data_IF_940656471910
#
_entry.id   IF_940656471910
#
_cell.length_a   1.000
_cell.length_b   1.000
_cell.length_c   1.000
_cell.angle_alpha   90.00
_cell.angle_beta   90.00
_cell.angle_gamma   90.00
#
_symmetry.space_group_name_H-M   'P 1'
#
loop_
_entity.id
_entity.type
_entity.pdbx_description
1 polymer ?
#
# COMPACT_ATOMS: atom_id res chain seq x y z
N UNK A 1 18.31 19.76 15.22
CA UNK A 1 18.65 18.80 15.98
C UNK A 1 19.64 17.66 15.65
N UNK A 2 20.50 16.90 15.86
CA UNK A 2 21.23 16.03 15.59
C UNK A 2 20.29 14.84 15.62
N UNK A 3 19.77 13.92 14.44
CA UNK A 3 18.79 13.31 14.14
C UNK A 3 19.67 12.20 13.95
N UNK A 4 20.42 11.32 15.01
CA UNK A 4 21.19 10.28 15.79
C UNK A 4 20.02 9.00 15.49
N UNK A 5 18.83 9.22 15.22
CA UNK A 5 18.10 7.83 15.28
C UNK A 5 18.85 6.98 13.97
N UNK A 6 19.53 5.65 14.23
CA UNK A 6 20.08 5.20 13.14
C UNK A 6 18.82 4.78 12.14
N UNK A 7 18.73 5.27 10.51
CA UNK A 7 18.11 4.97 9.78
C UNK A 7 17.99 3.47 9.66
N UNK A 8 16.52 2.70 10.07
CA UNK A 8 16.47 1.53 9.56
C UNK A 8 16.68 1.67 8.11
N UNK A 9 17.57 1.19 7.98
CA UNK A 9 17.35 1.22 5.72
C UNK A 9 16.47 0.35 5.35
N UNK A 10 15.88 0.51 4.34
CA UNK A 10 14.95 -0.57 3.49
C UNK A 10 15.16 -2.00 3.50
N UNK A 11 16.52 -2.15 3.54
CA UNK A 11 17.09 -3.38 3.68
C UNK A 11 17.05 -4.24 4.97
N UNK A 12 17.47 -3.76 5.72
CA UNK A 12 17.27 -3.99 7.09
C UNK A 12 16.12 -4.50 7.52
N UNK A 13 14.87 -3.82 7.14
CA UNK A 13 13.55 -4.17 7.59
C UNK A 13 13.16 -5.29 6.98
N UNK A 14 13.66 -5.35 5.69
CA UNK A 14 13.47 -6.78 4.92
C UNK A 14 14.31 -7.81 4.92
N UNK A 15 14.97 -7.75 6.15
CA UNK A 15 15.94 -9.11 6.50
C UNK A 15 14.84 -9.55 7.85
N UNK A 16 13.93 -8.96 8.54
CA UNK A 16 13.22 -9.34 9.46
C UNK A 16 12.53 -10.59 8.77
N UNK A 17 11.79 -11.41 10.28
CA UNK A 17 11.54 -12.84 9.53
C UNK A 17 9.84 -12.43 10.17
N UNK A 18 8.76 -12.49 9.53
CA UNK A 18 7.45 -11.64 9.62
C UNK A 18 6.51 -13.46 10.33
N UNK A 19 5.79 -13.18 11.09
CA UNK A 19 5.09 -14.64 11.72
C UNK A 19 3.95 -14.82 10.70
N UNK A 20 4.31 -15.52 9.45
CA UNK A 20 2.80 -14.94 8.49
C UNK A 20 1.92 -16.10 9.21
N UNK A 21 2.11 -17.53 9.34
CA UNK A 21 1.66 -18.38 9.89
C UNK A 21 0.70 -17.70 10.93
N UNK A 22 1.00 -17.31 12.13
CA UNK A 22 0.10 -16.80 13.07
C UNK A 22 -0.83 -15.70 12.17
N UNK A 23 -0.47 -14.83 11.64
CA UNK A 23 -1.39 -13.87 11.16
C UNK A 23 -2.39 -15.03 10.57
N UNK A 24 -2.01 -15.59 9.48
CA UNK A 24 -3.46 -17.44 9.29
C UNK A 24 -3.70 -17.72 9.94
N UNK A 25 -3.36 -18.21 10.83
CA UNK A 25 -4.28 -19.06 12.34
C UNK A 25 -5.03 -17.93 12.47
N UNK A 26 -4.98 -16.43 13.21
CA UNK A 26 -5.61 -15.58 13.75
C UNK A 26 -6.67 -14.94 12.75
N UNK A 27 -6.57 -15.62 11.42
CA UNK A 27 -8.02 -15.37 10.20
C UNK A 27 -7.05 -13.55 10.36
N UNK A 28 -6.13 -12.97 9.96
CA UNK A 28 -5.77 -11.90 9.51
C UNK A 28 -5.27 -11.65 8.60
N UNK A 29 -4.71 -13.02 7.81
CA UNK A 29 -4.38 -13.28 6.63
C UNK A 29 -5.57 -14.23 6.14
N UNK A 30 -5.96 -14.26 4.76
CA UNK A 30 -6.23 -15.72 3.97
C UNK A 30 -5.64 -16.68 3.79
N UNK A 31 -5.84 -17.87 3.68
CA UNK A 31 -4.92 -18.93 3.14
C UNK A 31 -3.94 -18.65 1.82
N UNK A 32 -5.24 -18.08 1.16
CA UNK A 32 -4.62 -17.80 -0.29
C UNK A 32 -3.51 -16.27 -0.25
N UNK A 33 -3.94 -15.34 0.92
CA UNK A 33 -2.79 -14.58 0.93
C UNK A 33 -1.56 -14.93 1.39
N UNK A 34 -1.32 -15.94 2.25
CA UNK A 34 -0.67 -16.83 2.72
C UNK A 34 0.40 -17.28 1.64
N UNK A 35 -0.02 -17.88 0.79
CA UNK A 35 0.62 -18.20 -0.57
C UNK A 35 0.96 -17.24 -1.16
N UNK A 36 0.66 -16.76 -1.85
CA UNK A 36 1.02 -15.33 -2.94
C UNK A 36 2.46 -14.80 -2.33
N UNK A 37 2.10 -14.57 -0.66
CA UNK A 37 2.79 -13.53 0.04
C UNK A 37 4.58 -15.02 0.07
N UNK A 38 4.28 -16.31 0.45
CA UNK A 38 5.47 -17.16 0.28
C UNK A 38 5.96 -17.31 -1.27
N UNK A 39 5.48 -17.22 -2.20
CA UNK A 39 5.63 -17.24 -3.65
C UNK A 39 6.56 -15.73 -4.01
N UNK A 40 5.83 -14.35 -3.22
CA UNK A 40 6.76 -13.63 -3.54
C UNK A 40 7.70 -12.89 -2.77
N UNK A 41 7.74 -13.37 -1.39
CA UNK A 41 8.14 -13.16 0.00
C UNK A 41 9.90 -13.08 -0.51
N UNK A 42 10.90 -12.78 0.30
CA UNK A 42 12.51 -12.79 -0.25
C UNK A 42 12.91 -13.74 -1.36
N UNK A 43 12.14 -13.70 -2.85
CA UNK A 43 12.60 -14.15 -3.68
C UNK A 43 13.37 -12.56 -4.89
N UNK A 44 14.11 -13.23 -5.75
CA UNK A 44 14.63 -11.79 -6.44
C UNK A 44 13.94 -11.15 -7.67
N UNK A 45 14.29 -10.22 -7.51
CA UNK A 45 13.19 -9.04 -8.38
C UNK A 45 12.78 -9.69 -9.43
N UNK A 46 13.47 -10.14 -10.26
CA UNK A 46 13.22 -10.68 -11.75
C UNK A 46 11.86 -11.67 -12.09
N UNK A 47 12.08 -12.58 -10.52
CA UNK A 47 11.02 -13.68 -10.25
C UNK A 47 10.02 -12.42 -9.49
N UNK A 48 10.17 -11.85 -8.74
CA UNK A 48 8.87 -10.99 -8.00
C UNK A 48 8.18 -10.19 -9.80
N UNK A 49 9.17 -9.67 -10.36
CA UNK A 49 8.66 -8.89 -11.64
C UNK A 49 7.82 -10.07 -12.36
N UNK A 50 8.09 -11.13 -12.70
CA UNK A 50 7.26 -12.33 -13.28
C UNK A 50 5.70 -12.62 -13.00
N UNK A 51 5.64 -12.41 -11.31
CA UNK A 51 4.63 -12.63 -10.90
C UNK A 51 3.19 -11.65 -10.73
N UNK A 52 4.24 -10.42 -10.76
CA UNK A 52 3.41 -9.32 -10.92
C UNK A 52 2.99 -9.10 -12.29
N UNK A 53 3.67 -9.29 -13.57
CA UNK A 53 2.97 -9.59 -14.62
C UNK A 53 2.27 -10.53 -15.03
N UNK A 54 1.82 -11.65 -14.16
CA UNK A 54 1.01 -12.34 -14.07
C UNK A 54 -0.06 -12.12 -13.67
N UNK A 55 -0.09 -11.87 -12.00
CA UNK A 55 -0.92 -11.72 -11.18
C UNK A 55 -0.97 -10.10 -10.18
N UNK A 56 -0.50 -9.17 -11.20
CA UNK A 56 -0.46 -8.13 -10.07
C UNK A 56 -1.14 -7.99 -8.89
N UNK A 57 -2.96 -7.42 -9.42
CA UNK A 57 -3.94 -6.98 -8.98
C UNK A 57 -3.87 -8.01 -7.08
N UNK A 58 -3.70 -9.18 -7.34
CA UNK A 58 -3.93 -10.13 -6.35
C UNK A 58 -2.93 -10.02 -5.09
N UNK A 59 -1.82 -9.58 -5.55
CA UNK A 59 -0.40 -9.26 -4.52
C UNK A 59 -0.48 -7.66 -3.87
N UNK A 60 -1.20 -7.01 -4.73
CA UNK A 60 -1.66 -5.47 -4.09
C UNK A 60 -2.84 -5.77 -3.06
N UNK A 61 -3.72 -6.34 -3.45
CA UNK A 61 -4.76 -6.92 -2.68
C UNK A 61 -4.20 -7.40 -1.22
N UNK A 62 -3.80 -8.09 -1.26
CA UNK A 62 -2.84 -9.15 -0.30
C UNK A 62 -1.90 -8.18 0.58
N UNK A 63 -1.17 -6.99 -0.16
CA UNK A 63 -0.44 -5.63 1.03
C UNK A 63 -1.40 -5.31 1.49
N UNK A 64 -2.45 -4.13 0.47
CA UNK A 64 -3.43 -3.67 1.17
C UNK A 64 -4.11 -4.40 2.37
N UNK A 65 -4.44 -5.30 2.14
CA UNK A 65 -5.32 -6.41 3.07
C UNK A 65 -4.50 -5.92 4.36
N UNK A 66 -2.94 -6.79 4.78
CA UNK A 66 -2.28 -6.81 5.62
C UNK A 66 -2.02 -5.27 6.24
N UNK A 67 -1.80 -4.63 5.64
CA UNK A 67 -1.96 -2.91 6.10
C UNK A 67 -3.29 -2.28 6.52
N UNK A 68 -4.18 -3.10 6.26
CA UNK A 68 -5.85 -2.48 6.87
C UNK A 68 -5.86 -3.12 8.29
N UNK A 69 -5.19 -4.24 8.04
CA UNK A 69 -6.08 -5.49 8.90
C UNK A 69 -4.81 -5.68 10.32
N UNK A 70 -3.33 -5.77 9.54
CA UNK A 70 -2.52 -5.93 11.05
C UNK A 70 -1.90 -4.25 11.42
N UNK A 71 -2.09 -3.92 12.73
CA UNK A 71 -1.24 -3.19 13.55
C UNK A 71 0.23 -3.18 13.72
N UNK A 72 0.43 -4.58 13.74
CA UNK A 72 2.27 -4.53 14.95
C UNK A 72 3.50 -3.90 13.33
N UNK A 73 3.80 -3.14 14.52
CA UNK A 73 4.75 -1.76 13.56
C UNK A 73 5.73 -2.64 12.83
N UNK A 74 6.56 -3.39 13.60
CA UNK A 74 7.27 -4.38 12.78
C UNK A 74 7.10 -4.81 11.34
N UNK A 75 5.87 -5.73 10.87
CA UNK A 75 4.82 -5.80 10.02
C UNK A 75 4.38 -4.97 9.08
N UNK A 76 4.12 -3.67 10.25
CA UNK A 76 3.99 -2.83 8.87
C UNK A 76 4.73 -1.98 8.18
N UNK A 77 6.17 -2.36 8.78
CA UNK A 77 7.16 -1.41 8.09
C UNK A 77 7.60 -2.54 7.30
N UNK A 78 7.46 -3.81 7.34
CA UNK A 78 8.25 -4.67 6.13
C UNK A 78 7.08 -4.79 5.03
N UNK A 79 5.83 -4.85 5.43
CA UNK A 79 5.03 -4.97 3.84
C UNK A 79 4.91 -3.36 3.41
N UNK A 80 5.00 -2.36 3.98
CA UNK A 80 5.46 -0.43 2.88
C UNK A 80 7.01 -0.85 2.55
N UNK A 81 7.68 -1.41 3.30
CA UNK A 81 9.01 -1.95 2.45
C UNK A 81 8.82 -2.69 1.33
N UNK A 82 8.03 -3.88 1.45
CA UNK A 82 7.75 -4.69 0.10
C UNK A 82 7.08 -3.95 -0.89
N UNK A 83 6.34 -3.31 -0.78
CA UNK A 83 5.50 -2.07 -1.67
C UNK A 83 6.37 -1.24 -2.38
N UNK A 84 7.08 -0.71 -1.24
CA UNK A 84 8.33 0.37 -1.91
C UNK A 84 9.51 -0.12 -3.27
N UNK A 85 10.03 -1.35 -2.03
CA UNK A 85 10.77 -1.84 -3.40
C UNK A 85 10.08 -2.40 -4.99
N UNK A 86 9.12 -2.62 -4.59
CA UNK A 86 7.91 -2.68 -5.78
C UNK A 86 7.66 -1.80 -6.65
N UNK A 87 7.79 -0.70 -6.11
CA UNK A 87 7.35 0.52 -6.54
C UNK A 87 8.55 1.10 -7.46
N UNK A 88 9.82 1.10 -6.42
CA UNK A 88 11.08 1.50 -6.69
C UNK A 88 11.60 0.85 -7.84
N UNK A 89 11.47 -0.72 -7.94
CA UNK A 89 12.00 -1.06 -9.45
C UNK A 89 11.38 -1.14 -10.62
N UNK A 90 10.16 -0.77 -10.65
CA UNK A 90 8.95 -0.21 -11.51
C UNK A 90 7.82 0.44 -11.28
N UNK A 91 7.81 2.04 -11.33
CA UNK A 91 7.05 2.93 -10.95
C UNK A 91 5.90 2.88 -11.76
N UNK A 92 5.75 2.12 -12.49
CA UNK A 92 4.50 1.96 -13.43
C UNK A 92 3.39 0.45 -13.12
N UNK A 93 4.23 0.01 -11.92
CA UNK A 93 3.36 -1.37 -10.96
C UNK A 93 2.32 -0.18 -10.47
N UNK A 94 2.75 0.83 -9.89
CA UNK A 94 1.39 1.92 -9.26
C UNK A 94 0.43 2.11 -9.85
N UNK A 95 0.03 1.20 -11.46
CA UNK A 95 -1.14 0.88 -12.12
C UNK A 95 -2.26 0.03 -11.12
N UNK A 96 -1.17 -0.73 -10.62
CA UNK A 96 -2.15 -2.14 -10.48
C UNK A 96 -2.95 -1.86 -8.63
N UNK A 97 -2.79 -0.50 -8.33
CA UNK A 97 -3.39 -0.31 -7.24
C UNK A 97 -4.74 0.56 -7.84
N UNK A 98 -5.16 0.53 -8.80
CA UNK A 98 -6.25 0.62 -9.55
C UNK A 98 -7.08 -0.19 -10.60
N UNK A 99 -6.84 -1.15 -10.09
CA UNK A 99 -7.37 -2.30 -10.94
C UNK A 99 -8.72 -2.74 -10.68
N UNK A 100 -9.65 -3.33 -11.45
CA UNK A 100 -11.05 -3.06 -11.34
C UNK A 100 -11.31 -4.26 -10.38
N UNK A 101 -10.24 -5.27 -10.58
CA UNK A 101 -10.38 -6.53 -9.27
C UNK A 101 -10.65 -6.43 -7.95
N UNK A 102 -9.67 -5.04 -7.60
CA UNK A 102 -9.81 -4.72 -6.34
C UNK A 102 -10.60 -3.10 -5.87
N UNK A 103 -11.49 -3.01 -7.08
CA UNK A 103 -12.32 -1.63 -6.82
C UNK A 103 -13.58 -1.62 -5.47
N UNK A 104 -13.43 -2.90 -4.75
CA UNK A 104 -14.80 -2.54 -3.95
C UNK A 104 -13.16 -2.75 -2.50
N UNK A 105 -12.42 -2.32 -2.42
CA UNK A 105 -11.92 -1.90 -1.64
C UNK A 105 -11.17 -0.89 -1.64
N UNK A 106 -10.72 -0.04 -0.19
CA UNK A 106 -10.27 0.95 -0.18
C UNK A 106 -8.51 1.16 -0.06
N UNK A 107 -8.33 1.24 -1.03
CA UNK A 107 -6.44 0.94 -1.48
C UNK A 107 -6.14 2.38 -0.94
N UNK A 108 -6.35 3.30 -0.52
CA UNK A 108 -5.91 4.55 0.43
C UNK A 108 -6.14 4.58 1.32
N UNK A 109 -6.86 4.41 1.97
CA UNK A 109 -7.20 4.17 3.63
C UNK A 109 -5.98 4.01 4.56
N UNK A 110 -5.55 2.93 4.35
CA UNK A 110 -4.57 1.89 5.28
C UNK A 110 -3.35 2.89 4.91
N UNK A 111 -2.84 3.59 3.52
CA UNK A 111 -1.78 4.07 3.87
C UNK A 111 -2.01 5.49 4.57
N UNK A 112 -3.57 6.74 4.58
CA UNK A 112 -3.56 7.74 4.96
C UNK A 112 -3.40 7.68 6.38
N UNK A 113 -3.89 6.09 6.94
CA UNK A 113 -3.85 6.27 8.17
C UNK A 113 -2.68 5.93 8.77
N UNK A 114 -1.25 5.35 8.43
CA UNK A 114 -0.57 5.47 8.59
C UNK A 114 0.75 6.44 8.64
N UNK A 115 -0.33 7.53 7.59
CA UNK A 115 0.77 9.02 7.84
C UNK A 115 0.87 9.21 8.52
N UNK A 116 -0.94 9.30 9.70
CA UNK A 116 -0.80 10.04 10.35
C UNK A 116 -0.45 9.53 11.99
N UNK A 117 -0.51 8.02 11.98
CA UNK A 117 -0.41 7.24 13.08
C UNK A 117 1.35 6.45 13.15
N UNK A 118 1.64 6.53 11.93
CA UNK A 118 3.05 5.83 11.51
C UNK A 118 3.94 6.35 12.54
N UNK A 119 5.16 5.36 12.65
CA UNK A 119 6.62 6.41 13.13
C UNK A 119 7.18 7.00 11.31
N UNK A 120 8.57 7.59 11.83
CA UNK A 120 9.21 8.06 10.80
C UNK A 120 8.85 7.55 9.80
N UNK A 121 9.35 5.87 9.79
CA UNK A 121 9.89 5.14 8.62
C UNK A 121 8.30 5.08 7.54
N UNK A 122 7.07 4.39 8.54
CA UNK A 122 6.25 4.00 8.56
C UNK A 122 5.72 5.19 7.72
N UNK A 123 5.14 6.60 8.16
CA UNK A 123 5.21 7.87 7.36
C UNK A 123 5.76 8.24 6.11
N UNK A 124 7.08 7.96 6.38
CA UNK A 124 7.78 8.28 4.36
C UNK A 124 7.31 7.21 3.93
N UNK A 125 7.48 6.06 3.98
CA UNK A 125 7.06 4.98 2.58
C UNK A 125 5.59 5.46 2.71
N UNK A 126 4.81 5.53 3.16
CA UNK A 126 2.92 6.16 2.66
C UNK A 126 2.89 7.27 2.38
N UNK A 127 3.98 7.88 2.43
CA UNK A 127 3.89 9.15 1.80
C UNK A 127 4.02 8.88 0.62
N UNK A 128 5.76 8.51 0.30
CA UNK A 128 6.01 7.82 -1.27
C UNK A 128 5.04 7.27 -2.21
N UNK A 129 4.60 6.12 -1.33
CA UNK A 129 3.73 5.16 -1.84
C UNK A 129 2.62 5.28 -2.28
N UNK A 130 1.71 6.52 -1.70
CA UNK A 130 0.56 7.27 -1.64
C UNK A 130 0.59 8.68 -3.03
N UNK A 131 1.50 8.98 -3.09
CA UNK A 131 1.97 9.63 -4.37
C UNK A 131 2.36 9.26 -5.62
N UNK A 132 3.00 7.73 -5.35
CA UNK A 132 3.16 7.20 -6.99
C UNK A 132 2.05 6.55 -7.39
N UNK A 133 0.77 6.20 -6.48
CA UNK A 133 -0.55 5.12 -6.48
C UNK A 133 -1.28 6.70 -7.14
N UNK A 134 -1.28 8.09 -6.33
CA UNK A 134 -1.83 8.86 -6.80
C UNK A 134 -1.66 9.67 -8.73
N UNK A 135 -0.64 9.37 -8.54
CA UNK A 135 0.20 9.92 -10.03
C UNK A 135 0.13 8.64 -10.85
N UNK A 136 -0.28 7.72 -11.04
CA UNK A 136 -0.55 5.98 -11.63
C UNK A 136 -2.37 6.24 -12.26
N UNK A 137 -2.67 7.40 -11.20
CA UNK A 137 -4.26 7.38 -12.15
C UNK A 137 -4.91 7.25 -12.94
N UNK A 138 -5.56 6.35 -13.59
CA UNK A 138 -5.86 6.22 -15.47
C UNK A 138 -6.54 7.61 -15.51
N UNK A 139 -6.01 8.86 -16.73
CA UNK A 139 -6.99 9.75 -17.01
C UNK A 139 -8.13 9.34 -17.46
N UNK A 140 -9.20 9.26 -17.20
CA UNK A 140 -10.72 9.69 -17.35
C UNK A 140 -10.37 10.40 -19.44
N UNK A 141 -10.10 9.21 -20.24
CA UNK A 141 -11.00 9.35 -21.67
C UNK A 141 -12.26 10.08 -21.45
N UNK A 142 -12.17 11.40 -21.74
CA UNK A 142 -13.47 12.23 -22.04
C UNK A 142 -14.03 11.41 -23.01
N UNK A 143 -15.29 10.96 -22.73
CA UNK A 143 -16.16 10.17 -23.62
C UNK A 143 -17.14 9.41 -23.14
N UNK A 144 -18.10 9.73 -22.40
CA UNK A 144 -19.61 9.41 -22.32
C UNK A 144 -20.60 10.21 -20.92
N UNK A 145 -21.12 10.76 -20.99
CA UNK A 145 -22.04 11.26 -19.89
C UNK A 145 -23.08 10.26 -20.06
N UNK A 146 -22.88 9.10 -19.10
CA UNK A 146 -24.32 8.81 -18.61
C UNK A 146 -25.07 8.79 -17.18
N UNK A 147 -26.09 10.38 -17.16
CA UNK A 147 -26.70 10.01 -15.87
C UNK A 147 -27.23 8.52 -15.59
N UNK A 148 -27.01 8.29 -14.57
CA UNK A 148 -28.13 7.35 -13.60
C UNK A 148 -27.61 7.00 -12.39
N UNK A 149 -28.38 7.70 -11.53
CA UNK A 149 -28.27 8.05 -9.53
C UNK A 149 -28.81 6.52 -10.02
N UNK A 150 -27.92 5.28 -8.84
CA UNK A 150 -28.66 4.39 -8.07
C UNK A 150 -27.89 4.06 -7.06
N UNK A 151 -28.71 4.55 -6.14
CA UNK A 151 -28.10 3.89 -4.33
C UNK A 151 -28.14 2.54 -4.26
N UNK A 152 -27.11 2.73 -2.98
CA UNK A 152 -26.47 1.48 -2.31
C UNK A 152 -25.94 0.62 -2.29
N UNK A 153 -24.50 1.26 -1.67
CA UNK A 153 -23.89 0.09 -0.61
C UNK A 153 -22.59 0.99 0.12
N UNK A 154 -22.42 0.59 1.26
CA UNK A 154 -22.11 1.19 2.36
C UNK A 154 -20.56 0.51 2.22
N UNK A 155 -19.71 1.34 1.69
CA UNK A 155 -18.23 1.18 1.69
C UNK A 155 -17.78 2.43 0.96
N UNK A 156 -17.63 3.23 2.00
CA UNK A 156 -16.49 4.37 1.85
C UNK A 156 -14.79 4.20 1.23
N UNK A 157 -15.35 4.30 -0.20
CA UNK A 157 -14.22 4.49 -0.90
C UNK A 157 -13.41 5.47 -0.78
N UNK A 158 -12.22 6.05 -0.07
CA UNK A 158 -11.59 7.68 -0.50
C UNK A 158 -11.57 7.96 -1.67
N UNK A 159 -12.05 9.19 -2.05
CA UNK A 159 -12.01 10.04 -2.62
C UNK A 159 -10.65 10.88 -2.65
N UNK A 160 -9.97 10.72 -4.24
CA UNK A 160 -8.27 11.00 -4.42
C UNK A 160 -8.61 12.57 -3.91
N UNK A 161 -9.23 13.43 -4.12
CA UNK A 161 -9.53 14.50 -3.37
C UNK A 161 -9.16 14.67 -1.99
N UNK A 162 -9.89 13.65 -1.36
CA UNK A 162 -9.45 13.69 0.05
C UNK A 162 -8.37 13.03 0.36
N UNK A 163 -7.77 12.23 -0.43
CA UNK A 163 -6.08 11.90 -0.08
C UNK A 163 -5.35 13.27 -0.04
N UNK A 164 -5.48 14.02 -1.38
CA UNK A 164 -4.49 14.79 -1.66
C UNK A 164 -4.96 15.50 -0.59
N UNK A 165 -6.05 16.14 -0.18
CA UNK A 165 -6.01 16.96 1.18
C UNK A 165 -5.78 16.33 2.87
N UNK A 166 -5.58 14.85 2.27
CA UNK A 166 -5.15 14.35 3.82
C UNK A 166 -3.41 14.66 3.86
N UNK A 167 -2.80 14.25 2.41
CA UNK A 167 -1.15 14.48 2.23
C UNK A 167 -0.86 15.42 2.32
N UNK A 168 -1.71 16.64 2.28
CA UNK A 168 -1.66 18.18 2.12
C UNK A 168 -1.46 18.68 3.69
N UNK A 169 -2.11 18.17 3.90
CA UNK A 169 -2.43 18.61 5.93
C UNK A 169 -1.23 17.83 6.20
N UNK A 170 -1.03 17.04 6.16
CA UNK A 170 -0.11 16.18 6.83
C UNK A 170 1.35 17.21 6.73
N UNK A 171 1.81 17.28 5.26
CA UNK A 171 3.01 17.69 5.00
C UNK A 171 2.97 19.45 5.62
N UNK A 172 1.68 20.00 6.03
CA UNK A 172 1.78 21.09 6.69
C UNK A 172 2.35 21.19 8.31
N UNK A 173 1.43 20.04 8.66
CA UNK A 173 1.98 19.40 10.09
C UNK A 173 3.25 19.65 9.90
N UNK A 174 4.10 18.75 9.57
CA UNK A 174 5.76 18.26 9.60
C UNK A 174 6.58 19.84 9.59
N UNK A 175 5.86 20.64 8.44
CA UNK A 175 7.18 21.91 8.58
C UNK A 175 6.95 22.73 9.54
N UNK A 176 6.06 22.56 10.52
CA UNK A 176 5.63 23.48 11.06
C UNK A 176 6.32 22.80 12.63
N UNK A 177 7.25 22.06 12.44
CA UNK A 177 7.72 21.55 13.80
C UNK A 177 9.35 22.28 13.70
#
# INVERSE_FOLDING_TARGET
MPMDQAELTTEQVLKRDIPWETYMTTKLITGTGLQLLRRYDKKAESYRAQLLDDDGPAYVHVFVSILRDIFKEETVEYVLSLIDEMLTANPKRARLFHDKSIANEDTYEPFLRLLWKGNWLIQEKSCKILSLIVSARPKVQDGVTTNGATSDSKKKSTAIDEVLKGLVEWLRAQVCI
#
